data_IF_656300359344
#
_entry.id   IF_656300359344
#
_cell.length_a   1.000
_cell.length_b   1.000
_cell.length_c   1.000
_cell.angle_alpha   90.00
_cell.angle_beta   90.00
_cell.angle_gamma   90.00
#
_symmetry.space_group_name_H-M   'P 1'
#
loop_
_entity.id
_entity.type
_entity.pdbx_description
1 polymer ?
#
# COMPACT_ATOMS: atom_id res chain seq x y z
N UNK A 1 -11.79 -15.73 -12.85
CA UNK A 1 -11.75 -14.41 -12.33
C UNK A 1 -10.84 -14.17 -11.50
N UNK A 2 -10.67 -14.50 -9.83
CA UNK A 2 -9.25 -14.49 -9.29
C UNK A 2 -8.17 -14.34 -9.87
N UNK A 3 -7.78 -15.04 -10.63
CA UNK A 3 -6.33 -14.77 -11.12
C UNK A 3 -5.73 -13.50 -12.16
N UNK A 4 -7.28 -12.98 -12.48
CA UNK A 4 -6.88 -11.83 -13.04
C UNK A 4 -6.58 -10.58 -12.55
N UNK A 5 -7.38 -10.40 -11.42
CA UNK A 5 -7.24 -9.45 -10.07
C UNK A 5 -6.02 -9.63 -9.37
N UNK A 6 -5.64 -10.64 -8.95
CA UNK A 6 -4.13 -10.42 -8.35
C UNK A 6 -3.51 -10.65 -9.13
N UNK A 7 -3.27 -10.82 -10.50
CA UNK A 7 -2.20 -10.21 -11.88
C UNK A 7 -2.29 -8.68 -11.67
N UNK A 8 -3.73 -7.93 -12.00
CA UNK A 8 -3.96 -7.04 -11.72
C UNK A 8 -3.25 -5.85 -10.66
N UNK A 9 -3.56 -6.50 -9.71
CA UNK A 9 -2.67 -5.95 -8.17
C UNK A 9 -0.98 -6.17 -8.31
N UNK A 10 -0.66 -7.39 -8.81
CA UNK A 10 0.93 -7.41 -9.06
C UNK A 10 1.58 -6.62 -9.75
N UNK A 11 0.95 -5.74 -11.32
CA UNK A 11 1.16 -5.02 -11.91
C UNK A 11 1.03 -3.66 -11.46
N UNK A 12 0.27 -3.38 -10.19
CA UNK A 12 0.28 -2.27 -10.13
C UNK A 12 1.34 -1.98 -8.97
N UNK A 13 1.53 -2.73 -8.17
CA UNK A 13 2.38 -2.53 -7.12
C UNK A 13 3.74 -2.55 -7.60
N UNK A 14 4.02 -3.31 -8.93
CA UNK A 14 5.47 -3.47 -9.65
C UNK A 14 5.65 -1.65 -10.51
N UNK A 15 4.57 -1.19 -10.37
CA UNK A 15 4.92 0.26 -11.22
C UNK A 15 4.88 1.64 -10.20
N UNK A 16 5.08 0.98 -8.61
CA UNK A 16 5.22 1.90 -7.71
C UNK A 16 6.48 2.54 -7.57
N UNK A 17 7.37 3.32 -6.90
CA UNK A 17 8.47 3.43 -6.66
C UNK A 17 8.90 2.13 -5.43
N UNK A 18 10.40 1.51 -5.72
CA UNK A 18 11.15 0.72 -5.10
C UNK A 18 11.28 1.19 -3.28
N UNK A 19 11.25 2.28 -3.26
CA UNK A 19 10.79 2.65 -1.91
C UNK A 19 8.85 2.90 -1.32
N UNK A 20 8.41 2.89 -2.07
CA UNK A 20 6.96 2.80 -1.72
C UNK A 20 6.70 1.73 -1.99
N UNK A 21 7.35 0.27 -2.72
CA UNK A 21 6.72 -0.68 -2.41
C UNK A 21 7.15 -1.40 -1.11
N UNK A 22 8.91 -0.89 -0.80
CA UNK A 22 9.69 -1.88 0.32
C UNK A 22 8.04 -1.24 1.33
N UNK A 23 7.81 -0.16 1.68
CA UNK A 23 6.90 0.23 2.64
C UNK A 23 5.56 -0.44 3.03
N UNK A 24 5.13 -0.67 1.91
CA UNK A 24 4.00 -1.52 1.88
C UNK A 24 3.94 -2.53 2.53
N UNK A 25 5.39 -3.41 1.82
CA UNK A 25 5.84 -4.84 2.33
C UNK A 25 5.70 -4.77 4.06
N UNK A 26 6.63 -4.16 4.53
CA UNK A 26 6.98 -3.80 5.47
C UNK A 26 5.96 -3.59 6.96
N UNK A 27 5.00 -2.30 6.32
CA UNK A 27 4.02 -2.53 7.04
C UNK A 27 2.37 -3.46 6.89
N UNK A 28 2.23 -3.97 5.98
CA UNK A 28 1.66 -4.82 5.60
C UNK A 28 1.95 -6.90 6.06
N UNK A 29 2.84 -6.92 5.81
CA UNK A 29 3.35 -8.09 5.78
C UNK A 29 4.09 -8.68 7.14
N UNK A 30 4.88 -7.53 7.81
CA UNK A 30 5.99 -7.62 8.64
C UNK A 30 5.15 -7.11 9.65
N UNK A 31 3.77 -6.37 9.55
CA UNK A 31 3.09 -5.48 10.44
C UNK A 31 3.64 -4.52 11.15
N UNK A 32 5.21 -3.78 10.71
CA UNK A 32 5.80 -2.95 11.53
C UNK A 32 5.03 -1.23 11.54
N UNK A 33 5.49 -0.98 12.90
CA UNK A 33 4.79 0.16 13.03
C UNK A 33 5.58 1.46 12.21
N UNK A 34 5.34 2.57 11.64
CA UNK A 34 5.57 3.60 11.08
C UNK A 34 6.94 4.04 11.50
N UNK A 35 7.35 3.93 13.27
CA UNK A 35 8.79 4.34 13.49
C UNK A 35 9.68 3.44 13.61
N UNK A 36 9.34 1.97 13.39
CA UNK A 36 10.19 0.65 12.93
C UNK A 36 10.41 0.56 11.46
N UNK A 37 9.36 0.85 11.09
CA UNK A 37 9.68 1.09 9.14
C UNK A 37 11.01 2.69 9.11
N UNK A 38 10.64 3.31 9.75
CA UNK A 38 11.72 4.61 9.72
C UNK A 38 12.99 4.17 10.01
N UNK A 39 13.20 3.68 11.15
CA UNK A 39 14.97 3.08 11.84
C UNK A 39 15.07 2.15 10.39
N UNK A 40 14.42 1.27 9.80
CA UNK A 40 14.76 0.26 9.00
C UNK A 40 15.13 1.07 7.67
N UNK A 41 14.43 1.94 7.42
CA UNK A 41 15.05 2.86 5.93
C UNK A 41 15.75 3.99 6.26
N UNK A 42 16.14 4.06 7.40
CA UNK A 42 17.03 5.23 7.59
C UNK A 42 16.49 6.80 7.35
N UNK A 43 15.14 6.54 7.49
CA UNK A 43 13.99 7.93 7.63
C UNK A 43 12.85 8.32 8.66
N UNK A 44 12.36 9.50 8.41
CA UNK A 44 11.51 9.79 9.96
C UNK A 44 9.69 8.71 9.91
N UNK A 45 9.74 8.56 11.06
CA UNK A 45 8.07 8.24 10.75
C UNK A 45 7.20 8.93 10.47
N UNK A 46 7.13 10.53 10.60
CA UNK A 46 6.73 10.98 9.71
C UNK A 46 6.92 11.03 8.11
N UNK A 47 7.66 11.04 8.01
CA UNK A 47 8.25 10.48 6.13
C UNK A 47 7.85 9.37 5.75
N UNK A 48 7.95 8.30 6.61
CA UNK A 48 6.95 7.45 6.48
C UNK A 48 5.48 6.98 6.38
N UNK A 49 4.70 7.89 7.24
CA UNK A 49 3.36 8.42 6.78
C UNK A 49 3.10 9.23 5.17
N UNK A 50 3.65 10.09 5.17
CA UNK A 50 3.74 10.77 4.29
C UNK A 50 3.72 9.99 2.84
N UNK A 51 5.06 8.65 3.05
CA UNK A 51 4.83 8.24 1.50
C UNK A 51 4.47 6.74 1.53
N UNK A 52 3.33 6.22 2.89
CA UNK A 52 2.14 5.34 2.72
C UNK A 52 1.25 6.04 2.21
N UNK A 53 0.82 6.90 2.90
CA UNK A 53 -0.70 7.85 2.03
C UNK A 53 -0.08 8.01 0.46
N UNK A 54 1.10 8.11 0.29
CA UNK A 54 1.29 8.68 -1.64
C UNK A 54 1.10 7.06 -1.67
N UNK A 55 2.14 6.12 -1.55
CA UNK A 55 2.09 4.60 -2.06
C UNK A 55 0.97 4.15 -2.42
N UNK A 56 -0.07 4.08 -1.02
CA UNK A 56 -1.71 3.65 -0.91
C UNK A 56 -2.67 4.51 -2.10
N UNK A 57 -2.23 6.20 -2.21
CA UNK A 57 -3.22 6.64 -3.40
C UNK A 57 -2.50 6.26 -4.55
N UNK A 58 -1.22 6.07 -4.94
CA UNK A 58 -0.84 5.61 -6.45
C UNK A 58 -1.05 4.79 -6.68
N UNK A 59 -1.44 3.27 -5.61
CA UNK A 59 -1.38 1.84 -6.20
C UNK A 59 -3.19 1.81 -6.10
N UNK A 60 -4.38 2.61 -5.43
CA UNK A 60 -5.34 2.78 -5.76
C UNK A 60 -5.44 3.19 -7.36
N UNK A 61 -5.23 4.20 -7.54
CA UNK A 61 -5.11 4.72 -8.59
C UNK A 61 -5.20 4.09 -9.88
N UNK A 62 -3.79 3.25 -10.30
CA UNK A 62 -3.49 2.20 -10.85
C UNK A 62 -4.21 1.07 -10.72
N UNK A 63 -5.07 0.58 -9.76
CA UNK A 63 -5.80 -0.62 -9.31
C UNK A 63 -7.28 0.15 -10.80
N UNK A 64 -7.77 1.57 -10.37
CA UNK A 64 -8.89 2.07 -10.83
C UNK A 64 -9.00 2.30 -12.20
N UNK A 65 -7.38 2.57 -12.95
CA UNK A 65 -7.27 2.38 -14.22
C UNK A 65 -7.33 1.48 -14.98
N UNK A 66 -6.88 0.14 -14.42
CA UNK A 66 -7.12 -1.44 -14.57
C UNK A 66 -8.51 -1.92 -14.46
N UNK A 67 -9.30 -1.27 -13.36
CA UNK A 67 -10.37 -1.92 -12.95
C UNK A 67 -11.75 -1.05 -13.18
N UNK A 68 -12.66 -1.05 -13.60
CA UNK A 68 -14.31 -0.18 -13.01
C UNK A 68 -14.51 -0.80 -12.38
N UNK A 69 -13.91 -1.86 -11.81
CA UNK A 69 -14.78 -2.65 -10.58
C UNK A 69 -14.99 -1.31 -9.20
N UNK A 70 -15.87 -1.44 -8.96
CA UNK A 70 -16.20 -0.37 -7.61
C UNK A 70 -15.81 -1.13 -6.45
N UNK A 71 -15.20 0.34 -5.47
CA UNK A 71 -14.80 0.15 -4.35
C UNK A 71 -15.69 -0.86 -3.28
N UNK A 72 -14.60 -1.30 -2.68
CA UNK A 72 -16.02 -2.74 -1.52
C UNK A 72 -15.31 -2.10 -0.45
N UNK A 73 -16.57 -1.36 0.67
CA UNK A 73 -16.68 -0.30 1.31
C UNK A 73 -15.75 -1.09 2.91
N UNK A 74 -14.64 -1.08 2.81
CA UNK A 74 -13.61 -1.46 4.35
C UNK A 74 -14.39 -1.05 5.57
N UNK A 75 -15.26 -1.86 5.81
CA UNK A 75 -16.23 -1.55 7.21
C UNK A 75 -14.63 -1.19 8.64
N UNK A 76 -14.83 0.30 9.30
CA UNK A 76 -13.88 0.21 10.21
C UNK A 76 -14.42 -0.36 11.00
N UNK A 77 -13.07 -1.23 11.76
CA UNK A 77 -13.63 -1.75 13.00
C UNK A 77 -12.78 -1.03 13.62
N UNK A 78 -13.58 -0.24 14.50
CA UNK A 78 -13.74 0.60 15.52
C UNK A 78 -13.89 -0.91 16.70
N UNK A 79 -12.94 -1.12 17.20
CA UNK A 79 -12.97 -2.10 18.67
C UNK A 79 -13.39 -0.92 19.52
N UNK A 80 -14.59 -1.77 19.92
CA UNK A 80 -14.87 -1.52 21.79
C UNK A 80 -16.17 -2.51 22.19
#
# INVERSE_FOLDING_TARGET
VRNAEYQAALDALSRLKPIDQELLRLRIWEDLSHAEIGEVLGISSHAVTMRLKRATGRLAKLLTVKSRVRPHPIAEGGES
#
